data_IF_789704534172
#
_entry.id   IF_789704534172
#
_cell.length_a   1.000
_cell.length_b   1.000
_cell.length_c   1.000
_cell.angle_alpha   90.00
_cell.angle_beta   90.00
_cell.angle_gamma   90.00
#
_symmetry.space_group_name_H-M   'P 1'
#
loop_
_entity.id
_entity.type
_entity.pdbx_description
1 polymer ?
#
# COMPACT_ATOMS: atom_id res chain seq x y z
N UNK A 1 16.75 -0.77 21.44
CA UNK A 1 15.74 0.00 21.71
C UNK A 1 15.35 0.72 20.39
N UNK A 2 14.99 0.61 19.11
CA UNK A 2 14.12 0.85 18.30
C UNK A 2 14.61 2.60 18.22
N UNK A 3 14.64 3.10 17.12
CA UNK A 3 14.97 4.41 17.27
C UNK A 3 13.78 4.44 16.47
N UNK A 4 12.68 5.12 16.66
CA UNK A 4 11.34 5.35 16.43
C UNK A 4 11.98 6.71 14.97
N UNK A 5 12.42 6.72 13.96
CA UNK A 5 12.69 7.64 12.91
C UNK A 5 11.68 7.38 11.97
N UNK A 6 10.22 8.32 12.56
CA UNK A 6 9.23 8.69 12.03
C UNK A 6 9.39 9.66 10.83
N UNK A 7 9.13 9.65 9.63
CA UNK A 7 9.14 10.95 9.14
C UNK A 7 7.40 11.28 8.48
N UNK A 8 7.07 12.86 8.22
CA UNK A 8 5.41 12.75 7.49
C UNK A 8 6.23 13.37 6.94
N UNK A 9 5.04 13.37 5.88
CA UNK A 9 4.86 14.11 4.34
C UNK A 9 3.98 14.35 3.90
N UNK A 10 3.59 15.46 3.66
CA UNK A 10 2.15 16.13 3.14
C UNK A 10 2.22 15.86 1.40
N UNK A 11 1.48 15.46 1.10
CA UNK A 11 0.73 15.12 -0.15
C UNK A 11 0.27 15.80 -1.13
N UNK A 12 -0.31 17.28 -0.23
CA UNK A 12 -1.09 18.35 -0.80
C UNK A 12 -0.21 19.02 -1.68
N UNK A 13 -0.16 19.83 -2.93
CA UNK A 13 -0.04 20.26 -4.41
C UNK A 13 1.39 18.93 -4.91
N UNK A 14 1.38 18.15 -4.34
CA UNK A 14 2.70 17.25 -5.18
C UNK A 14 1.87 15.85 -6.07
N UNK A 15 2.48 16.29 -7.02
CA UNK A 15 2.21 14.63 -8.10
C UNK A 15 2.99 13.81 -7.72
N UNK A 16 2.52 12.79 -7.88
CA UNK A 16 2.62 11.07 -7.64
C UNK A 16 4.41 11.04 -7.48
N UNK A 17 4.56 11.40 -8.69
CA UNK A 17 6.28 10.57 -9.33
C UNK A 17 6.98 11.53 -7.75
N UNK A 18 6.68 13.07 -7.33
CA UNK A 18 7.50 13.46 -6.38
C UNK A 18 7.08 12.75 -4.73
N UNK A 19 6.04 12.36 -4.27
CA UNK A 19 5.62 11.87 -3.62
C UNK A 19 6.37 10.51 -2.82
N UNK A 20 6.46 9.12 -4.46
CA UNK A 20 7.15 8.55 -4.52
C UNK A 20 8.91 8.28 -4.18
N UNK A 21 9.33 9.78 -4.56
CA UNK A 21 10.87 9.70 -4.76
C UNK A 21 10.70 10.24 -3.19
N UNK A 22 10.19 10.94 -2.17
CA UNK A 22 10.16 11.36 -0.90
C UNK A 22 9.80 10.14 -0.27
N UNK A 23 8.98 9.17 -0.39
CA UNK A 23 8.55 7.78 0.34
C UNK A 23 10.25 7.11 0.07
N UNK A 24 10.44 6.45 -1.05
CA UNK A 24 12.17 5.94 -1.28
C UNK A 24 13.13 6.88 -0.54
N UNK A 25 13.34 7.98 -0.83
CA UNK A 25 14.47 8.88 0.35
C UNK A 25 14.14 8.23 1.59
N UNK A 26 13.26 8.85 2.33
CA UNK A 26 12.68 8.36 3.32
C UNK A 26 13.71 6.85 4.27
N UNK A 27 12.54 5.96 3.36
CA UNK A 27 13.04 4.22 3.39
C UNK A 27 14.94 4.34 3.56
N UNK A 28 15.55 5.28 2.24
CA UNK A 28 16.93 5.24 1.86
C UNK A 28 17.66 5.49 3.34
N UNK A 29 17.01 6.40 3.83
CA UNK A 29 17.28 7.22 5.25
C UNK A 29 17.09 6.51 6.52
N UNK A 30 17.05 5.42 5.91
CA UNK A 30 16.25 4.35 7.03
C UNK A 30 15.51 4.80 8.17
N UNK A 31 14.32 5.66 7.38
CA UNK A 31 12.64 5.48 8.52
C UNK A 31 11.89 4.07 9.30
N UNK A 32 11.43 4.25 10.30
CA UNK A 32 10.88 2.69 10.58
C UNK A 32 9.38 3.18 10.14
N UNK A 33 8.98 4.62 10.22
CA UNK A 33 7.45 4.68 9.78
C UNK A 33 7.22 5.99 9.34
N UNK A 34 6.70 6.11 7.88
CA UNK A 34 6.22 7.55 7.05
C UNK A 34 5.13 7.50 7.10
N UNK A 35 4.48 8.43 7.53
CA UNK A 35 2.72 9.59 7.66
C UNK A 35 2.86 10.18 6.51
N UNK A 36 2.11 9.79 5.50
CA UNK A 36 1.85 10.52 4.51
C UNK A 36 0.11 10.97 4.98
N UNK A 37 -0.10 12.46 4.47
CA UNK A 37 -1.24 13.13 4.87
C UNK A 37 -1.54 13.62 3.64
N UNK A 38 -3.11 14.38 3.16
CA UNK A 38 -3.82 14.80 2.66
C UNK A 38 -3.54 14.59 0.97
N UNK A 39 -3.24 12.76 1.13
CA UNK A 39 -3.68 12.04 -0.53
C UNK A 39 -4.66 11.87 -1.46
N UNK A 40 -4.32 12.39 -2.36
CA UNK A 40 -5.48 12.91 -3.18
C UNK A 40 -5.30 12.19 -4.48
N UNK A 41 -5.17 10.67 -4.36
CA UNK A 41 -5.05 10.15 -5.75
C UNK A 41 -3.98 9.94 -6.42
N UNK A 42 -3.16 10.21 -5.43
CA UNK A 42 -1.57 10.24 -6.17
C UNK A 42 -0.84 8.74 -6.16
N UNK A 43 -0.68 8.09 -7.04
CA UNK A 43 -0.84 6.52 -7.61
C UNK A 43 0.46 5.78 -7.27
N UNK A 44 0.85 4.86 -7.54
CA UNK A 44 1.90 3.96 -7.43
C UNK A 44 2.80 4.22 -5.85
N UNK A 45 2.19 4.69 -4.44
CA UNK A 45 2.36 4.86 -3.28
C UNK A 45 2.93 3.28 -3.04
N UNK A 46 4.12 3.13 -2.26
CA UNK A 46 4.73 1.73 -1.78
C UNK A 46 5.11 1.07 -2.97
N UNK A 47 4.77 1.17 -4.50
CA UNK A 47 5.31 0.19 -5.42
C UNK A 47 6.20 0.12 -5.26
N UNK A 48 6.90 -1.25 -5.37
CA UNK A 48 8.26 -1.62 -5.75
C UNK A 48 8.78 -1.23 -4.90
N UNK A 49 8.77 -0.64 -3.15
CA UNK A 49 9.01 -0.92 -2.09
C UNK A 49 9.40 -2.04 -1.32
N UNK A 50 11.05 -2.35 -0.87
CA UNK A 50 11.35 -3.38 -0.23
C UNK A 50 11.68 -2.83 1.17
N UNK A 51 11.39 -3.08 2.13
CA UNK A 51 11.61 -2.58 3.32
C UNK A 51 10.37 -3.07 4.77
N UNK A 52 11.06 -3.13 5.87
CA UNK A 52 10.12 -3.36 6.76
C UNK A 52 9.83 -2.57 7.17
N UNK A 53 8.86 -1.53 7.08
CA UNK A 53 8.19 -0.76 8.15
C UNK A 53 7.09 -0.17 7.74
N UNK A 54 6.19 0.58 8.53
CA UNK A 54 5.35 1.66 8.86
C UNK A 54 5.17 2.17 7.45
N UNK A 55 3.69 2.60 6.66
CA UNK A 55 3.55 3.82 5.86
C UNK A 55 2.07 3.49 6.69
N UNK A 56 1.90 5.14 6.91
CA UNK A 56 0.35 5.54 7.48
C UNK A 56 -0.34 6.36 6.47
N UNK A 57 -1.14 5.98 6.14
CA UNK A 57 -1.47 6.98 4.69
C UNK A 57 -3.27 7.91 4.82
N UNK A 58 -3.40 9.03 5.13
CA UNK A 58 -4.44 9.73 5.28
C UNK A 58 -5.19 10.32 3.92
N UNK A 59 -6.07 9.85 3.56
CA UNK A 59 -6.51 10.19 2.56
C UNK A 59 -7.10 9.26 1.40
N UNK A 60 -7.01 9.39 0.27
CA UNK A 60 -7.20 8.59 -0.54
C UNK A 60 -6.29 7.90 -1.81
N UNK A 61 -5.17 7.10 -1.82
CA UNK A 61 -4.27 6.44 -2.60
C UNK A 61 -4.54 6.25 -3.99
N UNK A 62 -4.25 6.90 -4.90
CA UNK A 62 -4.73 6.69 -6.81
C UNK A 62 -4.34 4.93 -7.27
N UNK A 63 -4.35 4.95 -8.49
CA UNK A 63 -4.63 3.56 -8.83
C UNK A 63 -2.95 2.80 -8.25
N UNK A 64 -3.13 1.49 -8.53
CA UNK A 64 -1.71 0.71 -7.90
C UNK A 64 -1.08 0.67 -6.82
N UNK A 65 -1.52 1.29 -5.66
CA UNK A 65 -0.91 0.98 -4.40
C UNK A 65 -0.66 0.17 -3.81
N UNK A 66 0.65 -0.40 -3.72
CA UNK A 66 1.46 -1.26 -3.07
C UNK A 66 1.99 -2.51 -4.45
N UNK A 67 2.29 -2.07 -5.62
CA UNK A 67 1.94 -2.80 -6.49
C UNK A 67 3.62 -3.35 -6.30
N UNK A 68 3.75 -4.48 -6.41
CA UNK A 68 5.08 -5.27 -6.24
C UNK A 68 5.81 -5.34 -5.14
N UNK A 69 5.18 -4.60 -3.89
CA UNK A 69 5.47 -4.42 -2.50
C UNK A 69 5.49 -5.45 -2.15
N UNK A 70 7.29 -5.87 -1.42
CA UNK A 70 7.82 -6.50 -0.25
C UNK A 70 7.88 -6.19 0.75
N UNK A 71 7.28 -6.01 1.55
CA UNK A 71 7.42 -5.79 3.65
C UNK A 71 6.75 -4.80 4.28
N UNK A 72 6.25 -4.19 3.42
CA UNK A 72 5.90 -2.49 3.73
C UNK A 72 4.42 -2.72 4.77
N UNK A 73 3.65 -2.44 5.68
CA UNK A 73 2.74 -2.14 6.58
C UNK A 73 2.25 -1.01 6.19
N UNK A 74 1.11 -0.68 5.02
CA UNK A 74 0.18 0.05 4.51
C UNK A 74 -0.71 0.29 5.44
N UNK A 75 -1.21 1.38 6.63
CA UNK A 75 -2.35 1.44 6.75
C UNK A 75 -3.10 2.68 6.22
N UNK A 76 -4.09 2.41 5.40
CA UNK A 76 -5.15 3.58 4.79
C UNK A 76 -6.20 4.08 5.31
N UNK A 77 -6.54 5.12 6.24
CA UNK A 77 -7.19 5.63 6.92
C UNK A 77 -7.75 6.73 5.75
N UNK A 78 -8.58 5.64 4.61
CA UNK A 78 -9.82 6.14 3.93
C UNK A 78 -10.29 5.02 2.95
N UNK A 79 -10.32 5.13 1.90
CA UNK A 79 -10.44 4.61 0.54
C UNK A 79 -9.22 4.32 -0.21
N UNK A 80 -9.61 3.04 -0.82
CA UNK A 80 -8.39 3.01 -2.15
C UNK A 80 -9.35 3.53 -3.34
N UNK A 81 -8.73 3.92 -4.39
CA UNK A 81 -8.67 3.58 -5.97
C UNK A 81 -8.72 2.13 -6.64
N UNK A 82 -8.09 2.00 -7.61
CA UNK A 82 -8.25 0.75 -8.67
C UNK A 82 -6.83 0.22 -8.15
N UNK A 83 -7.15 -1.52 -8.22
CA UNK A 83 -5.16 -2.09 -7.94
C UNK A 83 -5.00 -2.07 -6.66
N UNK A 84 -5.35 -1.40 -5.56
CA UNK A 84 -4.47 -1.92 -4.69
C UNK A 84 -3.91 -3.20 -4.12
N UNK A 85 -2.49 -3.73 -4.15
CA UNK A 85 -2.04 -5.03 -3.99
C UNK A 85 -1.43 -5.33 -5.18
N UNK A 86 -1.60 -4.95 -6.16
CA UNK A 86 -1.32 -5.25 -7.75
C UNK A 86 0.39 -6.14 -7.89
N UNK A 87 0.07 -7.32 -7.64
CA UNK A 87 1.11 -8.43 -8.11
C UNK A 87 2.17 -7.90 -6.64
N UNK A 88 1.80 -7.79 -5.48
CA UNK A 88 1.83 -8.16 -4.17
C UNK A 88 2.61 -8.87 -4.06
N UNK A 89 4.32 -9.16 -3.48
CA UNK A 89 4.82 -10.41 -3.08
C UNK A 89 4.52 -10.51 -1.23
N UNK A 90 5.30 -9.50 -0.78
CA UNK A 90 4.69 -9.87 0.84
C UNK A 90 4.34 -8.71 1.80
N UNK A 91 4.06 -8.59 3.16
CA UNK A 91 3.68 -7.32 3.70
C UNK A 91 1.87 -7.16 3.43
N UNK A 92 1.39 -6.11 4.42
CA UNK A 92 0.41 -5.85 4.08
C UNK A 92 -0.35 -4.72 3.95
N UNK A 93 -1.51 -4.78 3.25
CA UNK A 93 -2.34 -3.35 3.22
C UNK A 93 -3.65 -3.84 3.84
N UNK A 94 -3.88 -2.73 4.69
CA UNK A 94 -5.13 -2.09 5.74
C UNK A 94 -5.77 -1.00 5.06
N UNK A 95 -7.23 -1.60 4.22
CA UNK A 95 -7.81 -0.26 4.50
C UNK A 95 -9.02 -0.17 5.43
N UNK A 96 -9.55 1.24 6.07
CA UNK A 96 -9.99 1.23 6.88
C UNK A 96 -11.27 2.13 6.41
N UNK A 97 -11.26 1.46 5.00
CA UNK A 97 -12.02 1.92 3.72
C UNK A 97 -12.93 0.73 2.99
N UNK A 98 -13.20 1.51 1.82
CA UNK A 98 -13.48 0.73 0.48
C UNK A 98 -11.94 0.78 -0.49
N UNK A 99 -12.27 -0.10 -1.42
CA UNK A 99 -10.84 0.17 -2.33
C UNK A 99 -11.98 -0.27 -3.83
N UNK A 100 -11.72 0.18 -4.48
CA UNK A 100 -12.26 -0.01 -6.52
C UNK A 100 -11.55 -1.17 -7.00
N UNK A 101 -11.80 -1.22 -8.64
CA UNK A 101 -11.84 -2.80 -9.18
C UNK A 101 -10.31 -3.35 -8.66
N UNK A 102 -10.25 -4.21 -8.86
CA UNK A 102 -9.21 -4.98 -9.16
C UNK A 102 -7.86 -5.02 -8.16
N UNK A 103 -8.62 -5.47 -6.72
CA UNK A 103 -7.74 -5.12 -5.76
C UNK A 103 -6.96 -6.68 -5.51
N UNK A 104 -5.95 -6.51 -4.99
CA UNK A 104 -5.46 -7.92 -5.12
C UNK A 104 -4.66 -8.54 -6.22
N UNK A 105 -5.19 -7.57 -7.35
CA UNK A 105 -4.55 -8.28 -8.40
C UNK A 105 -3.80 -8.84 -8.91
N UNK A 106 -3.12 -10.56 -9.42
CA UNK A 106 -2.16 -11.14 -9.77
C UNK A 106 -1.44 -11.20 -8.34
N UNK A 107 -1.67 -10.52 -7.29
CA UNK A 107 -1.21 -10.90 -5.62
C UNK A 107 -0.67 -12.06 -5.49
N UNK A 108 0.99 -12.20 -5.23
CA UNK A 108 1.77 -13.26 -4.99
C UNK A 108 1.93 -13.94 -3.71
N UNK A 109 1.97 -12.93 -2.39
CA UNK A 109 1.66 -13.18 -1.15
C UNK A 109 1.53 -12.14 -0.34
N UNK A 110 1.70 -12.25 0.79
CA UNK A 110 1.07 -10.99 2.25
C UNK A 110 -0.14 -11.02 1.94
N UNK A 111 -0.94 -10.27 2.96
CA UNK A 111 -1.89 -9.66 3.31
C UNK A 111 -2.65 -8.58 3.10
N UNK A 112 -4.11 -8.66 2.61
CA UNK A 112 -4.99 -7.62 2.14
C UNK A 112 -6.17 -7.63 3.16
N UNK A 113 -6.35 -6.60 4.19
CA UNK A 113 -7.58 -6.34 4.65
C UNK A 113 -8.94 -5.02 4.30
N UNK A 114 -9.77 -5.46 3.85
CA UNK A 114 -10.64 -3.89 3.12
C UNK A 114 -11.62 -4.32 4.11
N UNK A 115 -12.29 -3.25 5.24
CA UNK A 115 -13.31 -3.21 5.97
C UNK A 115 -14.22 -3.56 5.69
N UNK A 116 -14.98 -2.43 4.60
CA UNK A 116 -16.12 -2.09 3.94
C UNK A 116 -16.28 -3.11 2.13
N UNK A 117 -15.81 -2.66 1.40
CA UNK A 117 -16.39 -3.16 -0.24
C UNK A 117 -15.45 -3.29 -0.90
N UNK A 118 -15.11 -3.86 -1.30
CA UNK A 118 -13.97 -3.76 -3.05
C UNK A 118 -14.89 -3.99 -4.60
N UNK A 119 -14.47 -2.91 -5.07
CA UNK A 119 -15.05 -3.36 -6.49
C UNK A 119 -15.09 -4.34 -7.37
N UNK A 120 -15.02 -4.28 -8.44
CA UNK A 120 -15.08 -6.08 -9.92
C UNK A 120 -13.93 -6.40 -9.81
N UNK A 121 -13.53 -7.99 -9.46
CA UNK A 121 -12.12 -8.63 -10.28
C UNK A 121 -11.68 -8.42 -8.83
N UNK A 122 -11.70 -8.01 -7.55
CA UNK A 122 -11.18 -8.86 -6.94
C UNK A 122 -10.69 -10.13 -6.79
N UNK A 123 -8.74 -10.17 -6.26
CA UNK A 123 -8.52 -11.52 -6.09
C UNK A 123 -7.98 -12.07 -8.16
N UNK A 124 -8.39 -11.24 -8.74
CA UNK A 124 -7.84 -11.74 -10.08
C UNK A 124 -6.67 -12.03 -10.26
N UNK A 125 -6.53 -13.67 -10.89
CA UNK A 125 -4.91 -13.80 -10.63
C UNK A 125 -4.22 -14.03 -10.02
N UNK A 126 -4.80 -13.80 -8.41
CA UNK A 126 -3.72 -14.23 -7.36
C UNK A 126 -3.58 -15.60 -7.56
N UNK A 127 -2.19 -15.73 -7.31
CA UNK A 127 -1.46 -17.16 -7.25
C UNK A 127 -0.80 -17.48 -5.95
N UNK A 128 -0.77 -18.62 -5.61
CA UNK A 128 0.04 -19.46 -4.38
C UNK A 128 1.11 -20.17 -4.84
N UNK A 129 1.73 -20.56 -3.90
CA UNK A 129 3.01 -21.33 -4.40
C UNK A 129 3.79 -21.79 -3.15
N UNK A 130 3.91 -22.92 -2.61
CA UNK A 130 4.47 -23.52 -1.10
C UNK A 130 4.10 -22.79 -0.38
N UNK A 131 4.98 -22.09 0.81
CA UNK A 131 4.67 -21.10 1.64
C UNK A 131 3.97 -19.71 1.28
N UNK A 132 4.00 -18.84 -0.27
CA UNK A 132 3.52 -18.52 0.05
C UNK A 132 1.77 -18.11 -0.30
N UNK A 133 1.42 -17.69 0.14
CA UNK A 133 -0.26 -17.71 0.37
C UNK A 133 -0.68 -16.33 0.65
N UNK A 134 -1.39 -15.96 -1.03
CA UNK A 134 -1.83 -14.36 -0.89
C UNK A 134 -3.22 -14.13 -0.39
N UNK A 135 -3.60 -13.64 1.07
CA UNK A 135 -5.02 -13.78 1.26
C UNK A 135 -5.13 -12.28 1.01
N UNK A 136 -6.84 -12.08 1.20
CA UNK A 136 -7.60 -11.06 0.56
C UNK A 136 -8.89 -11.01 1.50
N UNK A 137 -9.09 -10.50 2.81
CA UNK A 137 -10.46 -9.98 3.85
C UNK A 137 -11.10 -8.98 3.23
N UNK A 138 -12.18 -9.42 3.09
CA UNK A 138 -13.39 -7.96 2.85
C UNK A 138 -14.58 -8.52 4.06
N UNK A 139 -14.96 -6.81 4.52
CA UNK A 139 -15.99 -7.14 5.62
C UNK A 139 -15.44 -6.70 6.98
#
# INVERSE_FOLDING_TARGET
>A
MKLDNKIAIDANDIHYTQLNKLIRKAVAEKATDIVIKNVLGQRFIASGLRAEINIDIYGVPGGDLGMFMNGPICNIYGNCEHAPGNTMDYGKIIVHGSTGDASAHSMRGGEMYVRDRIGYRGGIHMKEYDQKKPTLVVG
#
